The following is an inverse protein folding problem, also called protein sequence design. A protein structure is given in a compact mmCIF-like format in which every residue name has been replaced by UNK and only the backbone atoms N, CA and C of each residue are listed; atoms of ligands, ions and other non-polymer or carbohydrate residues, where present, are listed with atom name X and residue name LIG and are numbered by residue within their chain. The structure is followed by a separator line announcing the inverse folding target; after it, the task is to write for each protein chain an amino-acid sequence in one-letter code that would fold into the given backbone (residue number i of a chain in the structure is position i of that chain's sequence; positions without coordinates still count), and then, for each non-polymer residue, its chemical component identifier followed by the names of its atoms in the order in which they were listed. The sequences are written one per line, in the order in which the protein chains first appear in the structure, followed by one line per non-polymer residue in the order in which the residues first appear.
data_IF_546519945951
#
_entry.id   IF_546519945951
#
_cell.length_a   1.000
_cell.length_b   1.000
_cell.length_c   1.000
_cell.angle_alpha   90.00
_cell.angle_beta   90.00
_cell.angle_gamma   90.00
#
_symmetry.space_group_name_H-M   'P 1'
#
loop_
_entity.id
_entity.type
_entity.pdbx_description
1 polymer ?
#
# COMPACT_ATOMS: atom_id res chain seq x y z
N UNK A 1 -21.74 21.77 -22.07
CA UNK A 1 -20.43 20.91 -22.01
C UNK A 1 -19.62 21.66 -20.44
N UNK A 2 -19.73 21.21 -20.20
CA UNK A 2 -19.37 21.55 -18.48
C UNK A 2 -18.50 20.10 -17.78
N UNK A 3 -17.36 19.80 -17.93
CA UNK A 3 -16.99 18.43 -17.20
C UNK A 3 -15.47 18.62 -17.51
N UNK A 4 -14.77 19.49 -18.08
CA UNK A 4 -13.08 19.52 -18.06
C UNK A 4 -12.21 20.15 -17.12
N UNK A 5 -12.80 20.53 -16.14
CA UNK A 5 -12.45 21.02 -14.61
C UNK A 5 -12.05 20.30 -13.47
N UNK A 6 -12.57 19.30 -13.42
CA UNK A 6 -12.21 18.21 -12.16
C UNK A 6 -10.88 17.43 -12.65
N UNK A 7 -10.57 17.37 -13.48
CA UNK A 7 -9.77 16.14 -13.93
C UNK A 7 -7.96 16.77 -14.02
N UNK A 8 -7.95 18.06 -13.96
CA UNK A 8 -6.47 17.97 -13.52
C UNK A 8 -6.25 18.92 -12.56
N UNK A 9 -7.00 18.93 -11.24
CA UNK A 9 -6.93 19.35 -9.46
C UNK A 9 -5.94 17.93 -9.19
N UNK A 10 -6.01 16.66 -9.98
CA UNK A 10 -5.30 15.03 -9.64
C UNK A 10 -4.21 15.18 -9.81
N UNK A 11 -3.41 16.25 -10.69
CA UNK A 11 -1.85 16.31 -11.56
C UNK A 11 -1.20 17.81 -11.45
N UNK A 12 -0.99 18.41 -9.99
CA UNK A 12 -1.23 19.03 -10.13
C UNK A 12 -0.59 19.58 -8.46
N UNK A 13 -0.77 18.64 -7.76
CA UNK A 13 -0.20 19.19 -6.13
C UNK A 13 0.87 18.63 -5.60
N UNK A 14 1.65 19.19 -6.06
CA UNK A 14 3.34 19.02 -5.17
C UNK A 14 4.33 18.13 -5.40
N UNK A 15 4.61 18.51 -6.88
CA UNK A 15 6.02 18.01 -6.78
C UNK A 15 7.46 18.18 -6.02
N UNK A 16 6.89 19.66 -5.16
CA UNK A 16 7.77 19.96 -4.35
C UNK A 16 8.28 19.26 -3.19
N UNK A 17 7.44 18.00 -2.69
CA UNK A 17 7.52 17.10 -1.72
C UNK A 17 8.53 15.91 -1.95
N UNK A 18 8.84 16.04 -3.45
CA UNK A 18 9.42 14.63 -3.76
C UNK A 18 11.06 14.33 -3.50
N UNK A 19 11.36 14.94 -3.44
CA UNK A 19 13.21 15.69 -2.95
C UNK A 19 13.44 14.72 -1.72
N UNK A 20 13.00 14.31 -1.00
CA UNK A 20 12.74 13.04 0.38
C UNK A 20 12.12 11.74 0.34
N UNK A 21 11.90 11.37 -0.95
CA UNK A 21 11.80 9.49 -1.10
C UNK A 21 12.51 9.34 -1.93
N UNK A 22 13.43 9.83 -2.50
CA UNK A 22 14.16 9.07 -3.75
C UNK A 22 15.22 8.89 -2.98
N UNK A 23 15.39 8.17 -1.90
CA UNK A 23 16.95 7.45 -1.66
C UNK A 23 16.85 6.09 -0.60
N UNK A 24 15.99 4.70 -1.31
CA UNK A 24 15.97 3.43 -0.98
C UNK A 24 16.12 2.59 -1.80
N UNK A 25 16.80 2.93 -2.80
CA UNK A 25 17.97 2.31 -3.47
C UNK A 25 17.92 0.87 -2.69
N UNK A 26 17.42 -0.17 -3.42
CA UNK A 26 18.10 -1.48 -2.51
C UNK A 26 18.95 -1.76 -2.19
N UNK A 27 19.42 -0.98 -1.34
CA UNK A 27 20.79 -1.33 -0.62
C UNK A 27 21.24 -3.09 0.11
N UNK A 28 22.79 -3.56 -0.15
CA UNK A 28 22.49 -5.04 0.17
C UNK A 28 22.65 -4.84 1.68
N UNK A 29 21.99 -3.75 2.87
CA UNK A 29 22.19 -3.59 4.15
C UNK A 29 20.20 -3.89 4.49
N UNK A 30 19.37 -4.78 3.59
CA UNK A 30 18.12 -4.12 4.22
C UNK A 30 17.57 -5.03 5.22
N UNK A 31 16.63 -4.53 5.88
CA UNK A 31 16.89 -4.94 7.14
C UNK A 31 15.34 -5.84 6.90
N UNK A 32 14.73 -7.31 6.86
CA UNK A 32 13.65 -7.90 5.81
C UNK A 32 12.50 -7.94 7.20
N UNK A 33 13.01 -7.79 8.08
CA UNK A 33 11.74 -7.39 9.03
C UNK A 33 11.22 -5.95 8.83
N UNK A 34 11.97 -4.62 8.47
CA UNK A 34 11.35 -3.71 7.96
C UNK A 34 10.52 -3.33 6.79
N UNK A 35 11.47 -4.66 5.66
CA UNK A 35 10.48 -4.90 3.76
C UNK A 35 9.23 -5.37 4.46
N UNK A 36 9.42 -6.79 5.18
CA UNK A 36 8.16 -7.33 5.60
C UNK A 36 6.83 -6.33 6.07
N UNK A 37 7.11 -5.30 7.00
CA UNK A 37 6.20 -4.46 7.74
C UNK A 37 5.74 -3.57 6.46
N UNK A 38 6.87 -2.91 5.67
CA UNK A 38 6.53 -2.05 4.56
C UNK A 38 5.30 -2.82 3.72
N UNK A 39 5.74 -4.27 3.25
CA UNK A 39 4.67 -4.61 2.42
C UNK A 39 3.36 -5.16 2.92
N UNK A 40 3.28 -5.62 4.64
CA UNK A 40 1.83 -5.98 5.05
C UNK A 40 0.98 -4.02 5.00
N UNK A 41 1.95 -2.83 5.36
CA UNK A 41 1.19 -2.33 5.39
C UNK A 41 0.84 -1.51 4.30
N UNK A 42 1.66 -1.87 3.04
CA UNK A 42 1.14 -1.30 1.67
C UNK A 42 0.34 -2.50 1.05
N UNK A 43 0.22 -3.70 1.58
CA UNK A 43 -1.34 -4.76 1.37
C UNK A 43 -2.38 -4.03 2.04
N UNK A 44 -2.25 -3.84 3.73
CA UNK A 44 -3.60 -2.95 4.14
C UNK A 44 -3.79 -1.70 3.53
N UNK A 45 -3.24 -0.98 2.95
CA UNK A 45 -3.37 0.47 2.25
C UNK A 45 -4.42 0.21 1.51
N UNK A 46 -3.67 -1.06 0.42
CA UNK A 46 -4.84 -1.30 -0.88
C UNK A 46 -6.09 -1.75 -0.33
N UNK A 47 -6.04 -2.59 0.25
CA UNK A 47 -7.19 -3.34 1.24
C UNK A 47 -8.51 -2.17 1.45
N UNK A 48 -8.11 -1.20 2.19
CA UNK A 48 -8.94 -0.02 2.65
C UNK A 48 -9.29 0.62 1.94
N UNK A 49 -8.18 1.13 0.59
CA UNK A 49 -9.02 1.78 -0.28
C UNK A 49 -9.81 1.16 -1.68
N UNK A 50 -9.67 -0.16 -1.87
CA UNK A 50 -10.56 -1.05 -2.50
C UNK A 50 -12.14 -1.15 -2.02
N UNK A 51 -11.83 -1.75 -0.39
CA UNK A 51 -13.14 -1.37 0.53
C UNK A 51 -13.86 0.11 0.04
N UNK A 52 -13.21 0.99 -0.30
CA UNK A 52 -13.76 2.57 -0.19
C UNK A 52 -14.46 2.53 -1.68
N UNK A 53 -13.75 1.74 -2.53
CA UNK A 53 -13.79 1.85 -3.96
C UNK A 53 -15.46 1.48 -4.51
N UNK A 54 -15.41 -0.19 -3.81
CA UNK A 54 -16.40 -0.86 -3.89
C UNK A 54 -17.70 -0.33 -3.11
N UNK A 55 -17.38 0.56 -2.62
CA UNK A 55 -18.70 1.44 -2.32
C UNK A 55 -18.92 2.69 -2.66
N UNK A 56 -17.69 3.10 -3.51
CA UNK A 56 -18.05 4.38 -4.53
C UNK A 56 -19.47 4.11 -5.72
N UNK A 57 -20.06 4.41 -5.66
CA UNK A 57 -21.15 4.49 -7.52
C UNK A 57 -20.20 4.87 -8.34
N UNK A 58 -20.62 4.24 -9.10
CA UNK A 58 -19.62 4.74 -10.66
C UNK A 58 -18.12 4.07 -10.73
N UNK A 59 -17.52 3.45 -10.00
CA UNK A 59 -15.84 2.99 -10.22
C UNK A 59 -16.41 2.06 -10.95
N UNK A 60 -14.77 2.03 -12.04
CA UNK A 60 -15.00 1.17 -12.42
C UNK A 60 -14.00 -0.31 -11.94
N UNK A 61 -14.98 -1.46 -12.66
CA UNK A 61 -14.64 -2.62 -11.89
C UNK A 61 -12.85 -3.03 -12.17
N UNK A 62 -12.89 -2.34 -13.05
CA UNK A 62 -10.96 -3.22 -13.62
C UNK A 62 -10.50 -2.03 -12.66
N UNK A 63 -10.41 -1.26 -12.25
CA UNK A 63 -9.89 -0.16 -10.88
C UNK A 63 -9.77 -0.83 -9.73
N UNK A 64 -11.49 -1.33 -9.71
CA UNK A 64 -11.68 -2.10 -8.33
C UNK A 64 -10.63 -3.31 -8.32
N UNK A 65 -10.69 -4.19 -8.88
CA UNK A 65 -9.83 -5.28 -9.37
C UNK A 65 -8.55 -5.14 -9.17
N UNK A 66 -8.15 -3.81 -9.94
CA UNK A 66 -6.17 -3.96 -9.55
C UNK A 66 -6.03 -3.52 -7.88
N UNK A 67 -6.50 -2.43 -7.29
CA UNK A 67 -6.66 -2.28 -5.91
C UNK A 67 -6.35 -3.73 -5.21
N UNK A 68 -7.10 -4.98 -5.69
CA UNK A 68 -7.48 -5.96 -4.72
C UNK A 68 -6.09 -6.61 -5.49
N UNK A 69 -5.74 -6.88 -6.56
CA UNK A 69 -4.44 -7.66 -6.98
C UNK A 69 -3.26 -7.05 -6.57
N UNK A 70 -3.12 -5.81 -6.26
CA UNK A 70 -1.71 -5.46 -5.65
C UNK A 70 -1.77 -5.73 -4.11
N UNK A 71 -3.02 -5.56 -3.26
CA UNK A 71 -2.90 -6.12 -2.41
C UNK A 71 -2.63 -7.38 -1.86
N UNK A 72 -2.87 -8.26 -2.52
CA UNK A 72 -2.38 -9.27 -2.40
C UNK A 72 -1.28 -10.23 -2.94
N UNK A 73 -0.86 -9.08 -4.23
CA UNK A 73 0.60 -9.25 -4.14
C UNK A 73 1.71 -8.86 -3.15
N UNK A 74 1.35 -7.99 -2.78
CA UNK A 74 2.12 -7.14 -1.61
C UNK A 74 1.89 -8.13 -0.36
N UNK A 75 0.72 -8.99 -0.28
CA UNK A 75 0.54 -9.92 1.11
C UNK A 75 1.45 -10.96 0.80
N UNK A 76 1.56 -11.46 -0.82
CA UNK A 76 2.61 -13.04 -1.10
C UNK A 76 3.86 -12.52 -0.82
N UNK A 77 4.23 -11.50 -1.62
CA UNK A 77 6.05 -11.17 -1.33
C UNK A 77 6.02 -10.91 0.43
N UNK A 78 5.32 -10.68 1.19
CA UNK A 78 5.77 -10.10 3.20
C UNK A 78 5.65 -12.06 3.18
N UNK A 79 4.67 -12.64 2.29
CA UNK A 79 4.89 -14.02 3.24
C UNK A 79 6.09 -14.89 2.45
N UNK A 80 6.36 -14.94 1.41
CA UNK A 80 7.84 -15.20 0.99
C UNK A 80 8.90 -14.84 1.38
N UNK A 81 9.25 -13.37 1.83
CA UNK A 81 10.08 -12.59 2.43
C UNK A 81 10.08 -13.57 4.31
N UNK A 82 9.33 -13.31 4.96
CA UNK A 82 9.07 -14.28 5.71
C UNK A 82 9.85 -15.57 5.95
N UNK A 83 9.47 -16.49 5.01
CA UNK A 83 10.09 -17.81 5.09
C UNK A 83 11.59 -17.92 4.32
N UNK A 84 11.83 -16.92 3.38
CA UNK A 84 13.13 -16.65 3.16
C UNK A 84 13.95 -16.44 4.45
N UNK A 85 13.57 -15.82 5.32
CA UNK A 85 14.65 -15.85 6.59
C UNK A 85 14.41 -16.57 7.38
N UNK A 86 13.94 -18.07 7.05
CA UNK A 86 14.23 -19.23 7.77
C UNK A 86 12.76 -19.36 8.63
N UNK A 87 11.81 -18.59 8.66
CA UNK A 87 10.47 -19.22 9.37
C UNK A 87 10.03 -20.14 8.90
N UNK A 88 9.34 -21.19 9.45
CA UNK A 88 8.87 -22.26 9.10
C UNK A 88 7.01 -21.80 8.47
N UNK A 89 6.56 -22.05 7.69
CA UNK A 89 5.34 -21.47 6.71
C UNK A 89 4.35 -21.17 7.44
N UNK A 90 3.83 -22.10 8.31
CA UNK A 90 2.61 -21.81 9.63
C UNK A 90 2.86 -20.64 10.40
N UNK A 91 4.23 -20.55 10.49
CA UNK A 91 4.63 -19.22 11.51
C UNK A 91 4.38 -18.63 11.03
N UNK A 92 5.13 -17.82 9.86
CA UNK A 92 5.33 -16.84 8.89
C UNK A 92 3.77 -16.33 8.81
N UNK A 93 2.59 -17.22 7.97
CA UNK A 93 1.65 -16.67 7.69
C UNK A 93 0.71 -16.44 9.34
N UNK A 94 1.02 -16.48 10.72
CA UNK A 94 0.54 -16.27 11.56
C UNK A 94 1.18 -14.82 11.90
N UNK A 95 1.87 -14.44 11.60
CA UNK A 95 2.91 -13.14 11.80
C UNK A 95 2.72 -12.31 11.12
N UNK A 96 2.44 -13.05 9.43
CA UNK A 96 1.53 -11.55 8.49
C UNK A 96 0.15 -11.35 8.88
N UNK A 97 -0.35 -12.31 9.11
CA UNK A 97 -2.21 -12.31 9.40
C UNK A 97 -2.08 -11.20 10.97
N UNK A 98 -0.62 -11.78 12.17
CA UNK A 98 -1.47 -10.41 13.35
C UNK A 98 -0.64 -9.41 12.99
N UNK A 99 0.26 -9.31 12.01
CA UNK A 99 0.43 -7.45 11.17
C UNK A 99 -0.35 -7.21 10.42
N UNK A 100 -1.45 -7.86 9.66
CA UNK A 100 -2.00 -7.22 8.86
C UNK A 100 -2.89 -6.64 9.56
N UNK A 101 -3.63 -7.38 11.08
CA UNK A 101 -5.16 -7.28 11.62
C UNK A 101 -4.63 -6.24 12.40
N UNK A 102 -2.80 -5.90 12.69
CA UNK A 102 -2.71 -4.93 13.58
C UNK A 102 -2.36 -3.46 12.89
N UNK A 103 -2.44 -3.45 12.19
CA UNK A 103 -1.74 -2.26 10.88
C UNK A 103 -3.62 -1.98 10.58
N UNK A 104 -4.09 -2.54 10.12
CA UNK A 104 -5.69 -2.28 9.53
C UNK A 104 -6.54 -2.03 10.61
N UNK A 105 -6.28 -2.45 11.67
CA UNK A 105 -7.04 -1.93 13.23
C UNK A 105 -6.48 -0.10 13.12
N UNK A 106 -5.45 -0.45 12.87
CA UNK A 106 -4.07 1.39 13.48
C UNK A 106 -4.60 2.30 12.51
N UNK A 107 -4.68 1.87 11.24
CA UNK A 107 -5.14 2.84 9.90
C UNK A 107 -6.75 3.38 10.17
N UNK A 108 -7.54 2.11 10.17
CA UNK A 108 -8.89 2.64 10.39
C UNK A 108 -9.00 3.61 11.93
N UNK A 109 -8.66 2.92 12.84
CA UNK A 109 -8.65 4.33 14.06
C UNK A 109 -8.31 5.70 13.23
N UNK A 110 -7.33 5.87 12.67
CA UNK A 110 -6.60 6.89 12.36
C UNK A 110 -7.53 7.94 11.59
N UNK A 111 -8.06 7.16 10.23
CA UNK A 111 -9.15 7.49 9.88
C UNK A 111 -10.02 8.16 10.67
N UNK A 112 -10.99 7.60 11.78
CA UNK A 112 -12.11 7.60 12.36
C UNK A 112 -11.93 8.61 13.44
N UNK A 113 -10.59 8.82 14.26
CA UNK A 113 -10.15 9.54 15.24
C UNK A 113 -9.87 11.22 14.47
N UNK A 114 -9.33 11.30 13.42
CA UNK A 114 -8.83 13.04 12.61
C UNK A 114 -10.33 13.16 11.94
N UNK A 115 -11.06 12.35 11.93
CA UNK A 115 -12.87 12.73 10.98
C UNK A 115 -12.59 13.19 9.80
N UNK A 116 -11.46 12.72 9.06
CA UNK A 116 -10.44 12.98 7.79
C UNK A 116 -10.96 11.41 6.81
N UNK A 117 -11.30 11.47 5.80
CA UNK A 117 -11.74 10.60 5.38
C UNK A 117 -10.11 9.63 4.83
N UNK A 118 -10.86 9.12 3.74
CA UNK A 118 -9.62 8.57 2.91
C UNK A 118 -8.21 9.17 2.47
N UNK A 119 -8.58 10.30 2.41
CA UNK A 119 -7.45 11.55 2.27
C UNK A 119 -5.79 11.28 2.91
N UNK A 120 -6.30 10.69 4.44
CA UNK A 120 -5.23 10.80 5.31
C UNK A 120 -4.62 9.62 4.45
N UNK A 121 -4.83 8.33 4.85
CA UNK A 121 -4.18 7.17 4.64
C UNK A 121 -3.26 7.22 2.85
N UNK A 122 -4.31 8.15 2.01
CA UNK A 122 -3.86 7.90 0.62
C UNK A 122 -2.34 9.46 0.46
N UNK A 123 -2.49 10.27 1.40
CA UNK A 123 -1.49 11.62 1.88
C UNK A 123 -0.09 10.68 2.14
N UNK A 124 -0.28 9.67 3.41
CA UNK A 124 0.57 9.23 3.86
C UNK A 124 1.24 8.21 3.39
N UNK A 125 0.11 7.22 2.64
CA UNK A 125 0.49 5.86 2.12
C UNK A 125 0.96 5.60 0.45
N UNK A 126 0.26 6.14 -0.11
CA UNK A 126 -0.05 6.32 -1.80
C UNK A 126 1.28 5.69 -2.58
N UNK A 127 2.14 7.30 -2.01
CA UNK A 127 3.33 7.40 -3.10
C UNK A 127 4.27 6.23 -2.94
N UNK A 128 4.46 6.26 -1.37
CA UNK A 128 5.44 5.18 -0.90
C UNK A 128 4.83 3.58 -1.29
N UNK A 129 3.69 3.17 -1.29
CA UNK A 129 3.44 1.92 -1.56
C UNK A 129 3.59 1.52 -3.10
N UNK A 130 3.39 2.58 -4.07
CA UNK A 130 3.30 2.19 -5.52
C UNK A 130 4.82 2.59 -5.54
N UNK A 131 5.48 3.38 -5.03
CA UNK A 131 7.22 3.34 -5.57
C UNK A 131 7.47 1.91 -4.75
N UNK A 132 7.46 1.24 -3.78
CA UNK A 132 7.69 0.14 -3.23
C UNK A 132 6.97 -1.43 -4.73
N UNK A 133 5.88 -0.99 -5.31
CA UNK A 133 5.30 -1.76 -5.99
C UNK A 133 6.38 -2.07 -7.17
N UNK A 134 6.87 -0.63 -7.71
CA UNK A 134 7.10 -0.85 -8.98
C UNK A 134 8.63 -1.61 -8.79
N UNK A 135 9.27 -0.63 -7.52
CA UNK A 135 10.83 -1.66 -6.95
C UNK A 135 10.63 -3.12 -7.02
N UNK A 136 9.41 -3.65 -6.38
CA UNK A 136 9.46 -5.33 -6.56
C UNK A 136 9.13 -5.79 -7.87
N UNK A 137 8.26 -5.03 -8.64
CA UNK A 137 7.68 -5.24 -10.44
C UNK A 137 9.53 -5.51 -10.95
N UNK A 138 10.53 -4.74 -10.36
CA UNK A 138 11.35 -4.87 -11.04
C UNK A 138 12.77 -5.70 -10.89
N UNK A 139 12.26 -6.40 -9.58
CA UNK A 139 13.32 -7.54 -9.08
C UNK A 139 12.90 -8.74 -9.52
N UNK A 140 11.49 -8.71 -9.99
CA UNK A 140 10.82 -10.05 -10.77
C UNK A 140 11.19 -10.18 -12.21
N UNK A 141 11.63 -9.13 -12.97
CA UNK A 141 11.72 -9.54 -14.14
C UNK A 141 13.31 -9.72 -15.21
#
# INVERSE_FOLDING_TARGET
MRCAWMALLLLALDWDGLASAQERKFSADMNFEELIDDLVICSVYFDIVHDALTQTPGTDDEIISSYDNISSDFLQYALVTAMTTGREEDLAIKVIRSKFAVFESGMLEEIQYRNENLSILTAEHSQPCIDLNNNIREIGN
#
